data_IF_638891422835
#
_entry.id   IF_638891422835
#
_cell.length_a   1.000
_cell.length_b   1.000
_cell.length_c   1.000
_cell.angle_alpha   90.00
_cell.angle_beta   90.00
_cell.angle_gamma   90.00
#
_symmetry.space_group_name_H-M   'P 1'
#
loop_
_entity.id
_entity.type
_entity.pdbx_description
1 polymer ?
#
# COMPACT_ATOMS: atom_id res chain seq x y z
N UNK A 1 30.71 -67.05 21.74
CA UNK A 1 29.59 -66.28 22.50
C UNK A 1 29.59 -65.06 22.29
N UNK A 2 30.15 -64.07 21.43
CA UNK A 2 29.72 -62.19 21.60
C UNK A 2 29.09 -62.36 20.37
N UNK A 3 29.02 -62.65 19.06
CA UNK A 3 27.89 -63.43 18.01
C UNK A 3 26.56 -63.64 18.40
N UNK A 4 26.36 -64.39 19.03
CA UNK A 4 25.47 -65.32 19.49
C UNK A 4 24.44 -64.73 20.49
N UNK A 5 24.80 -63.62 21.85
CA UNK A 5 24.86 -62.59 22.47
C UNK A 5 24.12 -61.32 21.61
N UNK A 6 24.79 -60.95 20.66
CA UNK A 6 24.24 -59.73 19.68
C UNK A 6 23.41 -60.58 18.79
N UNK A 7 22.86 -61.81 18.53
CA UNK A 7 21.52 -62.19 17.60
C UNK A 7 20.73 -62.48 18.38
N UNK A 8 20.87 -62.69 19.70
CA UNK A 8 19.80 -62.70 20.68
C UNK A 8 18.96 -61.38 20.78
N UNK A 9 19.87 -59.96 21.29
CA UNK A 9 19.36 -59.05 21.74
C UNK A 9 18.86 -58.24 20.71
N UNK A 10 19.16 -58.58 19.16
CA UNK A 10 18.67 -58.18 18.09
C UNK A 10 16.73 -58.45 17.81
N UNK A 11 17.13 -59.72 18.47
CA UNK A 11 15.71 -60.76 18.11
C UNK A 11 15.04 -59.99 19.61
N UNK A 12 15.43 -60.10 20.46
CA UNK A 12 14.91 -59.46 21.62
C UNK A 12 14.21 -57.91 21.11
N UNK A 13 15.09 -57.03 20.64
CA UNK A 13 14.52 -55.77 20.54
C UNK A 13 13.42 -55.91 19.49
N UNK A 14 13.84 -56.29 18.47
CA UNK A 14 12.55 -56.61 17.19
C UNK A 14 11.43 -57.06 17.77
N UNK A 15 11.22 -58.34 18.58
CA UNK A 15 10.08 -58.65 18.89
C UNK A 15 9.26 -58.05 19.93
N UNK A 16 9.75 -56.88 20.84
CA UNK A 16 9.24 -55.93 21.41
C UNK A 16 8.42 -55.02 20.26
N UNK A 17 9.50 -54.67 19.83
CA UNK A 17 8.90 -53.75 18.59
C UNK A 17 8.00 -54.25 17.64
N UNK A 18 7.49 -55.27 17.53
CA UNK A 18 6.49 -55.98 16.69
C UNK A 18 5.32 -56.14 17.63
N UNK A 19 5.28 -56.45 18.60
CA UNK A 19 4.60 -56.54 20.15
C UNK A 19 3.96 -55.71 20.26
N UNK A 20 4.67 -53.94 19.89
CA UNK A 20 3.73 -52.59 20.36
C UNK A 20 3.14 -52.37 19.27
N UNK A 21 3.14 -52.75 18.08
CA UNK A 21 1.73 -52.75 16.89
C UNK A 21 0.49 -53.32 17.10
N UNK A 22 -0.24 -52.42 18.13
CA UNK A 22 -1.56 -52.99 18.51
C UNK A 22 -2.00 -52.56 17.60
N UNK A 23 -2.90 -53.74 16.92
CA UNK A 23 -4.08 -53.34 16.07
C UNK A 23 -5.08 -53.69 17.13
N UNK A 24 -5.51 -52.58 16.93
CA UNK A 24 -6.68 -52.35 18.25
C UNK A 24 -7.52 -52.79 17.71
N UNK A 25 -7.81 -54.32 17.63
CA UNK A 25 -9.53 -54.86 17.14
C UNK A 25 -9.99 -54.44 18.07
N UNK A 26 -11.08 -53.19 17.90
CA UNK A 26 -12.45 -53.12 18.85
C UNK A 26 -12.90 -54.28 19.16
N UNK A 27 -13.17 -55.38 19.87
CA UNK A 27 -14.49 -56.18 19.94
C UNK A 27 -16.10 -55.41 19.42
N UNK A 28 -16.52 -56.23 18.90
CA UNK A 28 -18.08 -55.68 18.31
C UNK A 28 -18.78 -56.00 19.50
N UNK A 29 -18.69 -55.02 20.63
CA UNK A 29 -19.79 -55.21 21.61
C UNK A 29 -19.64 -53.59 22.37
N UNK A 30 -20.02 -52.82 22.35
CA UNK A 30 -21.14 -51.51 23.16
C UNK A 30 -20.09 -50.84 24.46
N UNK A 31 -19.05 -50.56 23.79
CA UNK A 31 -17.92 -49.91 24.43
C UNK A 31 -17.49 -48.46 24.11
N UNK A 32 -18.09 -47.27 23.88
CA UNK A 32 -17.72 -46.53 23.09
C UNK A 32 -16.31 -45.70 23.12
N UNK A 33 -15.32 -46.28 23.62
CA UNK A 33 -14.30 -45.70 24.04
C UNK A 33 -12.86 -46.96 23.16
N UNK A 34 -13.46 -46.98 22.15
CA UNK A 34 -12.16 -47.32 21.16
C UNK A 34 -11.96 -45.76 20.46
N UNK A 35 -10.62 -45.15 20.72
CA UNK A 35 -10.04 -43.77 20.68
C UNK A 35 -9.85 -44.01 18.79
N UNK A 36 -11.08 -43.65 17.98
CA UNK A 36 -11.01 -42.87 16.71
C UNK A 36 -10.34 -41.58 17.10
N UNK A 37 -9.70 -41.09 16.36
CA UNK A 37 -9.43 -39.74 15.89
C UNK A 37 -9.65 -38.47 16.15
N UNK A 38 -10.76 -38.67 17.14
CA UNK A 38 -11.85 -37.53 17.63
C UNK A 38 -12.55 -38.08 18.98
N UNK A 39 -11.28 -38.13 20.05
CA UNK A 39 -11.38 -37.76 21.40
C UNK A 39 -11.79 -36.09 21.54
N UNK A 40 -12.88 -36.00 20.84
CA UNK A 40 -13.86 -34.40 21.18
C UNK A 40 -13.49 -34.33 22.57
N UNK A 41 -12.53 -34.48 23.47
CA UNK A 41 -12.64 -33.38 24.67
C UNK A 41 -12.66 -31.52 24.16
N UNK A 42 -14.27 -31.58 24.81
CA UNK A 42 -14.81 -30.35 24.54
C UNK A 42 -14.05 -29.10 25.40
N UNK A 43 -13.26 -29.16 26.23
CA UNK A 43 -12.26 -28.22 26.99
C UNK A 43 -10.86 -28.50 26.85
N UNK A 44 -10.31 -29.26 25.77
CA UNK A 44 -9.21 -29.00 25.41
C UNK A 44 -9.25 -27.32 25.24
N UNK A 45 -8.22 -26.78 26.30
CA UNK A 45 -7.57 -25.11 25.74
C UNK A 45 -6.76 -24.91 24.87
N UNK A 46 -6.46 -26.28 24.45
CA UNK A 46 -5.09 -25.71 23.30
C UNK A 46 -6.36 -25.88 21.66
N UNK A 47 -6.79 -26.90 21.50
CA UNK A 47 -8.09 -26.30 20.74
C UNK A 47 -8.77 -25.54 20.46
N UNK A 48 -9.71 -24.73 22.07
CA UNK A 48 -10.35 -23.65 22.07
C UNK A 48 -9.24 -22.61 21.57
N UNK A 49 -8.10 -22.42 22.33
CA UNK A 49 -7.73 -21.24 21.55
C UNK A 49 -6.87 -21.46 20.40
N UNK A 50 -7.06 -22.88 19.75
CA UNK A 50 -6.49 -22.71 18.27
C UNK A 50 -7.83 -21.94 17.65
N UNK A 51 -9.37 -22.44 17.70
CA UNK A 51 -9.88 -21.87 17.02
C UNK A 51 -10.86 -20.27 17.33
N UNK A 52 -10.33 -20.16 18.96
CA UNK A 52 -10.69 -18.52 18.81
C UNK A 52 -8.89 -17.91 18.22
N UNK A 53 -8.09 -18.28 17.34
CA UNK A 53 -6.89 -17.40 16.89
C UNK A 53 -7.42 -17.61 15.85
N UNK A 54 -7.91 -18.89 14.48
CA UNK A 54 -8.76 -18.95 13.52
C UNK A 54 -9.57 -17.49 13.35
N UNK A 55 -10.81 -17.78 13.79
CA UNK A 55 -11.53 -16.35 14.23
C UNK A 55 -11.05 -15.16 14.36
N UNK A 56 -10.24 -15.00 15.17
CA UNK A 56 -9.63 -13.74 15.02
C UNK A 56 -9.05 -13.16 13.65
N UNK A 57 -8.02 -14.28 13.02
CA UNK A 57 -7.10 -13.87 11.94
C UNK A 57 -8.60 -13.42 10.48
N UNK A 58 -9.35 -14.41 11.03
CA UNK A 58 -10.87 -14.04 10.01
C UNK A 58 -11.62 -13.12 10.04
N UNK A 59 -11.12 -11.81 11.15
CA UNK A 59 -12.37 -10.98 11.11
C UNK A 59 -11.88 -9.70 10.22
N UNK A 60 -12.71 -9.47 9.76
CA UNK A 60 -12.73 -8.42 8.71
C UNK A 60 -13.03 -6.88 9.70
N UNK A 61 -12.80 -5.86 8.57
CA UNK A 61 -12.64 -4.22 8.99
C UNK A 61 -14.38 -3.88 9.61
N UNK A 62 -15.09 -4.54 8.99
CA UNK A 62 -16.34 -4.36 9.50
C UNK A 62 -17.14 -4.90 10.01
N UNK A 63 -16.35 -5.93 10.92
CA UNK A 63 -16.66 -7.01 11.72
C UNK A 63 -16.37 -6.39 13.52
N UNK A 64 -15.57 -5.51 13.18
CA UNK A 64 -15.21 -4.33 14.45
C UNK A 64 -16.04 -2.98 14.20
N UNK A 65 -16.58 -3.32 15.81
CA UNK A 65 -17.33 -2.08 16.14
C UNK A 65 -16.39 -1.30 16.96
N UNK A 66 -16.18 -0.17 16.18
CA UNK A 66 -15.30 0.94 16.61
C UNK A 66 -16.09 1.80 17.78
N UNK A 67 -15.92 1.99 19.17
CA UNK A 67 -16.99 2.48 19.79
C UNK A 67 -15.81 3.95 19.81
N UNK A 68 -16.25 4.94 19.35
CA UNK A 68 -15.63 6.56 19.44
C UNK A 68 -15.87 7.02 20.59
N UNK A 69 -15.87 7.01 21.75
CA UNK A 69 -15.84 8.33 23.27
C UNK A 69 -15.44 9.12 22.62
N UNK A 70 -16.23 10.36 21.83
CA UNK A 70 -15.38 11.47 22.32
C UNK A 70 -16.25 11.98 23.62
N UNK A 71 -14.95 11.76 24.28
CA UNK A 71 -15.28 12.63 25.49
C UNK A 71 -14.51 14.31 25.47
N UNK A 72 -15.53 14.89 25.88
CA UNK A 72 -15.52 16.50 26.16
C UNK A 72 -14.34 16.00 26.98
N UNK A 73 -13.37 17.43 26.68
CA UNK A 73 -12.20 17.63 27.63
C UNK A 73 -12.38 18.91 28.08
N UNK A 74 -13.49 18.55 29.28
CA UNK A 74 -14.10 19.78 30.09
C UNK A 74 -12.38 20.05 31.08
N UNK A 75 -12.06 20.60 30.75
CA UNK A 75 -10.75 21.70 31.46
C UNK A 75 -10.65 22.04 32.85
N UNK A 76 -12.34 22.63 32.92
CA UNK A 76 -12.66 23.46 34.48
C UNK A 76 -11.84 24.85 34.22
N UNK A 77 -11.05 25.13 33.61
CA UNK A 77 -10.55 26.77 33.41
C UNK A 77 -10.53 26.86 32.47
N UNK A 78 -10.03 28.69 32.51
CA UNK A 78 -9.80 28.88 31.03
C UNK A 78 -8.67 29.07 30.70
N UNK A 79 -8.08 28.62 29.47
CA UNK A 79 -6.54 27.87 28.82
C UNK A 79 -5.81 29.37 28.86
N UNK A 80 -6.91 30.45 28.09
CA UNK A 80 -6.25 31.51 27.64
C UNK A 80 -5.47 32.73 28.68
N UNK A 81 -5.98 32.17 30.20
CA UNK A 81 -5.14 33.19 31.02
C UNK A 81 -3.84 32.43 31.48
N UNK A 82 -3.10 31.48 31.06
CA UNK A 82 -1.93 30.92 31.22
C UNK A 82 -0.90 30.80 29.84
N UNK A 83 -2.02 31.18 28.47
CA UNK A 83 -1.26 31.45 27.24
C UNK A 83 -0.22 33.00 27.35
N UNK A 84 0.93 32.54 26.84
CA UNK A 84 1.69 34.46 26.32
C UNK A 84 0.70 35.06 25.86
N UNK A 85 1.09 36.47 26.06
CA UNK A 85 0.63 37.50 25.29
C UNK A 85 1.45 37.35 23.59
N UNK A 86 0.01 37.19 22.61
CA UNK A 86 0.47 36.99 21.12
C UNK A 86 0.26 35.39 20.84
N UNK A 87 -0.09 34.73 21.65
CA UNK A 87 0.17 33.41 21.57
C UNK A 87 -0.46 32.85 20.69
N UNK A 88 -0.14 32.45 19.58
CA UNK A 88 -1.30 31.67 18.37
C UNK A 88 -0.50 30.35 17.58
N UNK A 89 -1.34 29.44 18.32
CA UNK A 89 -1.46 27.90 17.77
C UNK A 89 -0.97 27.57 16.62
N UNK A 90 -1.37 28.46 15.87
CA UNK A 90 -0.96 28.15 14.21
C UNK A 90 0.30 29.09 13.43
N UNK A 91 1.26 29.88 14.33
CA UNK A 91 1.81 30.59 14.29
C UNK A 91 3.14 29.99 13.06
N UNK A 92 3.62 30.01 12.21
CA UNK A 92 4.60 29.19 11.61
C UNK A 92 3.82 27.86 10.81
N UNK A 93 2.89 27.19 11.11
CA UNK A 93 2.17 26.05 10.27
C UNK A 93 1.73 26.52 8.97
N UNK A 94 2.17 27.57 8.13
CA UNK A 94 1.76 27.94 7.31
C UNK A 94 2.19 27.23 5.80
N UNK A 95 1.59 26.68 5.34
CA UNK A 95 2.33 26.25 3.85
C UNK A 95 3.06 27.32 3.28
N UNK A 96 4.58 27.29 3.31
CA UNK A 96 5.14 28.16 2.48
C UNK A 96 5.09 27.56 0.99
N UNK A 97 4.85 28.02 0.01
CA UNK A 97 5.15 27.65 -1.12
C UNK A 97 6.19 27.82 -2.08
N UNK A 98 7.11 28.48 -1.77
CA UNK A 98 8.56 28.90 -1.97
C UNK A 98 9.28 27.88 -1.65
N UNK A 99 8.52 27.15 -0.41
CA UNK A 99 9.80 25.61 0.03
C UNK A 99 9.15 24.71 -1.14
N UNK A 100 8.56 24.79 -1.64
CA UNK A 100 7.66 23.44 -2.39
C UNK A 100 8.16 23.45 -3.36
N UNK A 101 9.27 22.53 -3.30
CA UNK A 101 10.60 21.81 -4.92
C UNK A 101 9.05 21.12 -5.60
N UNK A 102 8.76 21.32 -6.61
CA UNK A 102 7.87 20.82 -6.94
C UNK A 102 8.95 19.81 -8.12
N UNK A 103 9.43 18.53 -8.31
CA UNK A 103 10.21 17.99 -9.05
C UNK A 103 9.14 17.04 -9.87
N UNK A 104 9.34 17.57 -11.23
CA UNK A 104 8.87 16.86 -12.61
C UNK A 104 9.83 15.56 -12.56
N UNK A 105 9.04 14.21 -12.77
CA UNK A 105 9.94 13.16 -12.45
C UNK A 105 8.82 12.84 -13.84
N UNK A 106 9.56 12.61 -14.94
CA UNK A 106 9.49 12.04 -16.49
C UNK A 106 9.55 10.89 -16.18
N UNK A 107 8.90 10.07 -15.54
CA UNK A 107 8.96 8.44 -15.78
C UNK A 107 7.82 8.06 -16.72
N UNK A 108 9.45 7.27 -17.71
CA UNK A 108 9.30 6.80 -18.82
C UNK A 108 7.59 5.33 -18.23
N UNK A 109 6.73 5.50 -18.13
CA UNK A 109 5.45 4.80 -18.51
C UNK A 109 5.33 3.21 -19.37
N UNK A 110 6.74 2.52 -19.04
CA UNK A 110 6.85 1.32 -19.26
C UNK A 110 5.45 0.36 -19.21
N UNK A 111 4.08 0.29 -20.20
CA UNK A 111 3.19 -0.64 -20.14
C UNK A 111 3.67 -2.26 -19.68
N UNK A 112 4.87 -2.50 -20.12
CA UNK A 112 4.58 -3.58 -20.21
C UNK A 112 4.06 -4.66 -20.67
N UNK A 113 3.07 -4.54 -21.88
CA UNK A 113 2.81 -4.90 -23.31
C UNK A 113 2.96 -4.04 -24.18
N UNK A 114 2.59 -4.41 -25.67
CA UNK A 114 2.69 -3.51 -26.46
C UNK A 114 1.22 -3.15 -27.28
N UNK A 115 0.71 -2.26 -26.41
CA UNK A 115 -0.83 -1.43 -27.52
C UNK A 115 -1.15 -1.70 -28.18
N UNK A 116 -0.31 -1.29 -29.51
CA UNK A 116 -0.61 -1.88 -30.92
C UNK A 116 -1.61 -3.31 -30.76
N UNK A 117 -1.10 -4.33 -29.96
CA UNK A 117 -1.73 -5.91 -30.17
C UNK A 117 -3.15 -5.54 -30.07
N UNK A 118 -3.50 -4.93 -29.04
CA UNK A 118 -5.02 -4.58 -28.59
C UNK A 118 -5.52 -3.45 -29.22
N UNK A 119 -5.16 -2.54 -30.31
CA UNK A 119 -6.09 -1.78 -31.22
C UNK A 119 -6.87 -2.46 -32.39
N UNK A 120 -7.89 -1.79 -32.49
CA UNK A 120 -8.88 -2.53 -33.81
C UNK A 120 -8.06 -2.31 -35.00
N UNK A 121 -8.52 -3.59 -35.79
CA UNK A 121 -7.70 -3.52 -36.97
C UNK A 121 -8.22 -2.12 -37.39
N UNK A 122 -7.34 -1.51 -38.07
CA UNK A 122 -7.52 -0.43 -38.93
C UNK A 122 -7.70 1.29 -37.87
N UNK A 123 -7.52 1.00 -36.54
CA UNK A 123 -7.61 1.85 -35.74
C UNK A 123 -6.39 2.75 -36.10
N UNK A 124 -7.28 4.21 -36.20
CA UNK A 124 -5.89 5.58 -36.50
C UNK A 124 -6.62 6.65 -35.29
N UNK A 125 -5.38 6.68 -34.50
CA UNK A 125 -5.72 7.46 -33.33
C UNK A 125 -6.49 9.18 -34.11
N UNK A 126 -5.68 9.25 -35.26
CA UNK A 126 -6.17 10.62 -35.86
C UNK A 126 -7.63 10.64 -36.47
N UNK A 127 -8.34 9.51 -36.55
CA UNK A 127 -9.48 9.45 -37.82
C UNK A 127 -10.13 10.38 -37.48
N UNK A 128 -10.41 12.06 -38.30
CA UNK A 128 -11.35 12.93 -38.12
C UNK A 128 -10.74 13.85 -37.16
N UNK A 129 -9.32 14.27 -36.68
CA UNK A 129 -8.81 14.91 -36.66
C UNK A 129 -8.56 15.91 -37.70
N UNK A 130 -9.17 16.96 -38.39
CA UNK A 130 -9.11 17.80 -39.14
C UNK A 130 -7.88 19.14 -38.58
N UNK A 131 -6.55 19.43 -38.69
CA UNK A 131 -6.19 20.74 -38.38
C UNK A 131 -6.66 21.73 -39.37
N UNK A 132 -7.64 22.37 -38.57
CA UNK A 132 -8.07 23.65 -38.98
C UNK A 132 -7.25 24.63 -38.65
N UNK A 133 -6.58 25.28 -40.00
CA UNK A 133 -5.48 26.28 -39.53
C UNK A 133 -6.25 27.86 -38.79
N UNK A 134 -7.52 27.96 -38.88
CA UNK A 134 -8.45 29.30 -38.54
C UNK A 134 -8.97 28.94 -37.34
N UNK A 135 -8.16 27.69 -36.57
CA UNK A 135 -8.55 27.60 -35.08
C UNK A 135 -7.18 28.09 -34.58
N UNK A 136 -5.71 28.18 -35.31
CA UNK A 136 -4.85 28.22 -34.88
C UNK A 136 -4.94 30.16 -34.23
N UNK A 137 -5.20 30.53 -33.25
CA UNK A 137 -4.63 31.69 -32.68
C UNK A 137 -3.39 32.05 -32.41
N UNK A 138 -3.04 32.71 -33.46
CA UNK A 138 -1.49 33.14 -33.15
C UNK A 138 -1.41 34.30 -32.55
N UNK A 139 -0.90 34.27 -30.85
CA UNK A 139 -0.78 35.22 -30.32
C UNK A 139 0.42 36.28 -30.49
N UNK A 140 0.21 37.56 -30.53
CA UNK A 140 1.69 37.93 -31.10
C UNK A 140 2.01 39.08 -29.38
N UNK A 141 2.53 38.17 -28.65
CA UNK A 141 3.12 39.11 -27.81
C UNK A 141 3.96 40.15 -27.85
N UNK A 142 3.67 41.25 -27.87
CA UNK A 142 4.24 42.64 -27.83
C UNK A 142 5.41 43.12 -26.77
N UNK A 143 6.65 41.80 -26.44
CA UNK A 143 7.11 41.93 -25.22
C UNK A 143 7.63 43.69 -25.81
N UNK A 144 7.66 44.62 -24.65
CA UNK A 144 8.12 45.71 -24.28
C UNK A 144 10.11 45.43 -24.36
N UNK A 145 10.50 45.31 -25.64
CA UNK A 145 12.44 45.14 -25.51
C UNK A 145 12.80 46.27 -25.06
N UNK A 146 13.41 46.08 -23.65
CA UNK A 146 13.84 46.87 -23.02
C UNK A 146 15.37 46.92 -23.39
N UNK A 147 16.60 47.87 -24.50
CA UNK A 147 17.61 47.39 -24.88
C UNK A 147 18.09 48.17 -23.34
N UNK A 148 18.21 49.00 -22.47
CA UNK A 148 19.03 48.73 -21.70
C UNK A 148 19.61 50.49 -22.09
N UNK A 149 19.44 50.82 -22.81
CA UNK A 149 19.98 52.06 -23.35
C UNK A 149 19.00 52.86 -24.40
N UNK A 150 19.53 54.33 -24.59
CA UNK A 150 19.05 55.53 -25.58
C UNK A 150 18.91 54.48 -26.91
N UNK A 151 17.93 54.29 -27.62
CA UNK A 151 18.31 53.81 -28.83
C UNK A 151 18.69 55.12 -29.74
N UNK A 152 18.39 56.49 -29.27
CA UNK A 152 18.21 57.76 -30.70
C UNK A 152 19.87 58.02 -30.26
N UNK A 153 20.67 57.77 -29.20
CA UNK A 153 22.23 58.23 -28.98
C UNK A 153 23.19 57.10 -30.14
N UNK A 154 22.44 56.17 -30.85
CA UNK A 154 23.13 55.37 -31.59
C UNK A 154 22.39 55.68 -33.16
N UNK A 155 21.48 56.54 -33.28
CA UNK A 155 20.89 56.56 -35.00
C UNK A 155 21.50 57.89 -35.52
N UNK A 156 22.43 57.30 -36.91
CA UNK A 156 22.25 58.57 -37.44
C UNK A 156 21.77 59.52 -37.37
N UNK A 157 22.26 60.79 -37.69
CA UNK A 157 21.94 62.17 -38.02
C UNK A 157 20.91 62.11 -38.65
N UNK A 158 19.65 62.81 -38.62
CA UNK A 158 18.95 62.56 -39.90
C UNK A 158 18.16 61.28 -40.03
N UNK A 159 18.24 60.33 -38.85
CA UNK A 159 17.78 59.30 -39.21
C UNK A 159 15.87 58.87 -39.23
N UNK A 160 15.24 58.51 -39.97
CA UNK A 160 13.95 58.04 -40.06
C UNK A 160 13.78 56.55 -40.30
N UNK A 161 12.84 56.16 -39.68
CA UNK A 161 12.34 54.58 -39.59
C UNK A 161 11.46 54.67 -40.86
N UNK A 162 10.95 55.71 -40.86
CA UNK A 162 9.43 55.61 -42.16
C UNK A 162 10.02 56.39 -43.59
N UNK A 163 11.64 56.80 -43.68
CA UNK A 163 12.53 57.08 -44.97
C UNK A 163 11.81 56.24 -45.69
N UNK A 164 10.96 56.43 -46.76
CA UNK A 164 10.57 55.43 -48.00
C UNK A 164 12.09 55.30 -49.03
#
# INVERSE_FOLDING_TARGET
MKKSVLLLGTVLTSLLLFSFSGKVECPNNLDSDCLTNTSYDPHNPFMEGLLMDEEVRNLSIEDINLIEDEEEIVLNFDPTLYLPLDFNAYMGMGLDLDTIVVEDLEEDIVLGFDPAQYLPIGFNAYEGMELDLNDIVVEEIEEEIDLGFEVMNYLPKGFNAYAK
#
